data_IF_016304986855
#
_entry.id   IF_016304986855
#
_cell.length_a   1.000
_cell.length_b   1.000
_cell.length_c   1.000
_cell.angle_alpha   90.00
_cell.angle_beta   90.00
_cell.angle_gamma   90.00
#
_symmetry.space_group_name_H-M   'P 1'
#
loop_
_entity.id
_entity.type
_entity.pdbx_description
1 polymer ?
#
# COMPACT_ATOMS: atom_id res chain seq x y z
N UNK A 1 10.78 -10.19 -12.19
CA UNK A 1 10.33 -9.25 -11.17
C UNK A 1 9.79 -8.09 -11.72
N UNK A 2 8.73 -7.94 -11.75
CA UNK A 2 7.55 -6.70 -12.34
C UNK A 2 8.33 -5.19 -12.07
N UNK A 3 8.55 -4.26 -12.25
CA UNK A 3 8.39 -3.20 -11.72
C UNK A 3 7.22 -2.56 -11.40
N UNK A 4 7.81 -2.11 -9.78
CA UNK A 4 6.44 -0.93 -9.25
C UNK A 4 6.60 -0.13 -9.92
N UNK A 5 5.21 0.23 -10.28
CA UNK A 5 5.19 1.84 -10.82
C UNK A 5 3.46 1.81 -10.81
N UNK A 6 3.52 3.29 -10.27
CA UNK A 6 1.88 3.80 -9.94
C UNK A 6 0.96 3.30 -10.86
N UNK A 7 0.99 2.94 -11.61
CA UNK A 7 -0.01 1.89 -12.82
C UNK A 7 -0.42 0.82 -12.29
N UNK A 8 0.91 0.24 -12.03
CA UNK A 8 0.71 -1.53 -11.66
C UNK A 8 0.03 -1.57 -9.98
N UNK A 9 0.25 -0.91 -8.99
CA UNK A 9 -0.46 -0.83 -7.74
C UNK A 9 -1.50 -0.24 -8.37
N UNK A 10 -2.12 0.70 -8.89
CA UNK A 10 -3.36 1.34 -9.38
C UNK A 10 -4.39 0.66 -9.62
N UNK A 11 -4.00 -0.72 -10.70
CA UNK A 11 -4.32 -1.97 -10.99
C UNK A 11 -5.12 -2.68 -10.33
N UNK A 12 -3.26 -3.11 -9.07
CA UNK A 12 -3.69 -4.03 -8.45
C UNK A 12 -4.75 -3.13 -7.28
N UNK A 13 -4.78 -1.96 -6.77
CA UNK A 13 -6.20 -1.59 -6.39
C UNK A 13 -7.66 -1.39 -6.35
N UNK A 14 -7.67 -1.46 -7.63
CA UNK A 14 -8.90 -1.50 -8.41
C UNK A 14 -9.54 -3.16 -8.35
N UNK A 15 -8.27 -3.87 -8.48
CA UNK A 15 -8.79 -5.21 -8.24
C UNK A 15 -10.09 -5.65 -6.75
N UNK A 16 -9.56 -4.56 -6.04
CA UNK A 16 -9.77 -4.82 -4.49
C UNK A 16 -10.82 -3.89 -4.49
N UNK A 17 -11.30 -3.09 -5.58
CA UNK A 17 -12.29 -1.73 -5.44
C UNK A 17 -12.08 -0.47 -4.73
N UNK A 18 -10.58 -0.22 -4.64
CA UNK A 18 -9.72 0.76 -3.72
C UNK A 18 -9.61 2.14 -4.68
N UNK A 19 -10.41 2.69 -4.46
CA UNK A 19 -10.19 4.16 -4.92
C UNK A 19 -9.36 5.28 -5.09
N UNK A 20 -7.79 4.85 -5.55
CA UNK A 20 -6.78 6.02 -5.23
C UNK A 20 -7.40 7.23 -6.45
N UNK A 21 -7.53 8.50 -5.55
CA UNK A 21 -7.67 10.00 -6.49
C UNK A 21 -6.73 10.58 -6.37
N UNK A 22 -5.34 10.64 -5.68
CA UNK A 22 -3.92 10.96 -5.06
C UNK A 22 -2.85 10.37 -6.28
N UNK A 23 -2.65 11.23 -6.95
CA UNK A 23 -1.37 10.52 -7.86
C UNK A 23 0.02 10.39 -6.23
N UNK A 24 -0.25 11.48 -6.01
CA UNK A 24 0.94 11.43 -4.81
C UNK A 24 1.40 10.41 -3.83
N UNK A 25 0.13 10.11 -3.35
CA UNK A 25 -0.60 8.33 -2.54
C UNK A 25 0.22 7.45 -3.78
N UNK A 26 -0.02 7.08 -4.83
CA UNK A 26 0.69 6.26 -5.65
C UNK A 26 2.30 6.30 -5.76
N UNK A 27 2.52 7.80 -5.86
CA UNK A 27 3.84 7.98 -5.57
C UNK A 27 4.55 7.47 -4.46
N UNK A 28 3.94 7.68 -3.17
CA UNK A 28 4.53 7.38 -1.76
C UNK A 28 4.22 5.95 -1.67
N UNK A 29 3.04 5.22 -1.96
CA UNK A 29 3.44 3.22 -2.14
C UNK A 29 4.07 2.84 -3.05
N UNK A 30 4.80 3.58 -4.23
CA UNK A 30 6.11 3.11 -4.91
C UNK A 30 6.88 3.05 -4.48
N UNK A 31 7.37 4.15 -3.59
CA UNK A 31 8.53 4.23 -2.61
C UNK A 31 8.36 3.37 -1.84
N UNK A 32 7.77 3.20 -0.92
CA UNK A 32 7.37 1.78 0.21
C UNK A 32 7.73 0.83 -0.58
N UNK A 33 7.45 0.44 -1.34
CA UNK A 33 7.23 -0.92 -2.30
C UNK A 33 8.44 -0.64 -2.50
N UNK A 34 9.86 0.31 -3.19
CA UNK A 34 10.80 0.40 -3.41
C UNK A 34 11.86 -0.16 -2.02
N UNK A 35 11.52 0.97 -1.05
CA UNK A 35 12.20 0.63 -0.30
C UNK A 35 12.23 -0.48 0.95
N UNK A 36 11.02 -1.20 0.99
CA UNK A 36 10.93 -2.54 1.85
C UNK A 36 10.90 -3.50 0.81
N UNK A 37 11.63 -3.65 -0.63
CA UNK A 37 11.28 -4.37 -1.24
C UNK A 37 9.95 -5.52 -1.34
N UNK A 38 8.83 -4.65 -1.14
CA UNK A 38 7.76 -5.34 -1.82
C UNK A 38 7.37 -5.40 -3.04
N UNK A 39 6.01 -6.29 -3.90
CA UNK A 39 5.72 -6.29 -4.64
C UNK A 39 4.61 -5.42 -4.85
N UNK A 40 3.94 -5.24 -5.98
CA UNK A 40 2.65 -3.99 -5.83
C UNK A 40 1.57 -5.07 -5.25
N UNK A 41 1.56 -6.45 -5.65
CA UNK A 41 0.41 -7.16 -5.09
C UNK A 41 0.50 -7.64 -3.66
N UNK A 42 1.73 -7.28 -3.01
CA UNK A 42 1.92 -8.07 -1.58
C UNK A 42 1.67 -6.14 -1.13
N UNK A 43 2.51 -5.34 -1.10
CA UNK A 43 1.52 -3.76 -0.99
C UNK A 43 -0.14 -3.93 -0.70
N UNK A 44 -0.51 -4.01 -1.57
CA UNK A 44 -2.27 -3.65 -1.52
C UNK A 44 -2.75 -4.63 -0.56
N UNK A 45 -2.19 -5.98 -0.74
CA UNK A 45 -3.10 -7.16 0.34
C UNK A 45 -2.56 -6.83 1.43
N UNK A 46 -0.95 -6.37 2.04
CA UNK A 46 -1.24 -5.56 3.00
C UNK A 46 -1.80 -4.11 3.67
N UNK A 47 -1.90 -3.51 2.58
CA UNK A 47 -2.83 -1.73 3.10
C UNK A 47 -4.23 -2.83 2.78
N UNK A 48 -5.17 -3.80 2.36
CA UNK A 48 -6.13 -4.32 2.32
C UNK A 48 -6.95 -4.85 3.83
N UNK A 49 -5.33 -5.31 4.39
CA UNK A 49 -5.77 -6.22 5.89
C UNK A 49 -5.58 -5.06 6.47
N UNK A 50 -4.63 -4.67 6.14
CA UNK A 50 -4.86 -2.99 7.26
C UNK A 50 -6.31 -2.40 7.71
N UNK A 51 -6.36 -2.09 6.42
CA UNK A 51 -7.54 -0.90 6.06
C UNK A 51 -8.71 -1.67 6.70
N UNK A 52 -8.88 -3.25 6.40
CA UNK A 52 -10.00 -4.02 6.65
C UNK A 52 -10.15 -4.13 8.55
N UNK A 53 -8.87 -4.26 9.46
CA UNK A 53 -8.78 -3.92 10.74
C UNK A 53 -8.93 -2.70 11.73
N UNK A 54 -8.47 -1.57 10.46
CA UNK A 54 -8.98 -0.25 10.78
C UNK A 54 -10.68 0.01 10.09
N UNK A 55 -11.50 -0.78 9.88
CA UNK A 55 -12.77 -0.30 9.81
C UNK A 55 -13.50 0.23 8.66
N UNK A 56 -12.28 -0.53 7.58
CA UNK A 56 -12.24 0.20 6.06
C UNK A 56 -11.83 1.36 5.93
N UNK A 57 -10.90 2.10 6.44
CA UNK A 57 -10.13 3.20 6.35
C UNK A 57 -9.89 3.53 4.54
N UNK A 58 -9.90 4.68 4.31
CA UNK A 58 -10.01 4.82 2.85
C UNK A 58 -8.39 5.03 2.66
N UNK A 59 -7.72 4.82 1.30
CA UNK A 59 -6.59 5.53 0.87
C UNK A 59 -6.39 6.90 0.72
N UNK A 60 -5.27 7.20 1.99
CA UNK A 60 -4.84 8.53 1.36
C UNK A 60 -3.60 8.95 2.23
N UNK A 61 -3.06 10.06 1.87
CA UNK A 61 -1.69 9.53 2.49
C UNK A 61 -1.56 9.63 4.12
N UNK A 62 -2.57 10.44 4.95
CA UNK A 62 -2.02 10.37 6.14
C UNK A 62 -2.38 9.01 6.83
N UNK A 63 -3.21 8.12 5.95
CA UNK A 63 -3.75 6.47 6.08
C UNK A 63 -2.32 6.32 6.58
N UNK A 64 -1.63 6.25 5.06
CA UNK A 64 -0.51 4.85 4.45
C UNK A 64 0.87 6.07 5.28
N UNK A 65 1.00 6.91 5.94
CA UNK A 65 1.90 7.01 6.86
C UNK A 65 1.74 6.54 8.02
N UNK A 66 0.24 6.62 8.81
CA UNK A 66 -0.01 5.23 9.73
C UNK A 66 0.22 4.08 9.67
N UNK A 67 -0.23 3.80 7.85
CA UNK A 67 0.14 1.88 8.04
C UNK A 67 1.53 2.10 8.06
N UNK A 68 2.55 2.72 7.16
CA UNK A 68 4.43 2.29 7.41
C UNK A 68 4.79 2.62 9.27
N UNK A 69 4.05 3.09 9.86
CA UNK A 69 4.28 2.98 11.09
C UNK A 69 3.35 1.49 11.82
N UNK A 70 2.07 1.30 11.84
CA UNK A 70 1.37 0.25 12.33
C UNK A 70 1.86 -0.98 11.87
N UNK A 71 2.41 -1.47 10.64
CA UNK A 71 2.23 -2.45 9.86
C UNK A 71 4.15 -2.55 9.55
N UNK A 72 4.32 -1.55 8.32
CA UNK A 72 5.42 -1.99 7.70
C UNK A 72 6.90 -2.11 8.54
N UNK A 73 6.78 -1.10 9.74
CA UNK A 73 7.68 -1.36 10.84
C UNK A 73 7.65 -2.55 12.29
N UNK A 74 6.28 -3.53 11.87
CA UNK A 74 6.39 -4.34 12.79
C UNK A 74 5.75 -5.58 12.58
N UNK A 75 5.52 -5.77 10.46
CA UNK A 75 5.05 -6.63 9.51
C UNK A 75 6.93 -7.16 9.08
N UNK A 76 7.76 -6.47 8.83
CA UNK A 76 8.58 -6.76 7.94
C UNK A 76 9.72 -7.56 8.84
N UNK A 77 9.28 -7.55 10.64
CA UNK A 77 10.47 -8.12 11.51
C UNK A 77 9.95 -9.31 11.90
N UNK A 78 8.85 -9.75 10.98
CA UNK A 78 8.34 -10.91 11.45
C UNK A 78 8.52 -11.99 10.24
N UNK A 79 9.27 -12.32 9.17
CA UNK A 79 9.57 -12.93 8.32
C UNK A 79 11.13 -13.19 7.81
#
# INVERSE_FOLDING_TARGET
MAAVTGESLRSELEVFDITCEDDFVLDKMVEQCICYRLQADEMVLEWVAYSSTKNGVKLKMHNLEQFEHDVTTVAFRMF
#
